data_IF_289020119797
#
_entry.id   IF_289020119797
#
_cell.length_a   1.000
_cell.length_b   1.000
_cell.length_c   1.000
_cell.angle_alpha   90.00
_cell.angle_beta   90.00
_cell.angle_gamma   90.00
#
_symmetry.space_group_name_H-M   'P 1'
#
loop_
_entity.id
_entity.type
_entity.pdbx_description
1 polymer ?
#
# COMPACT_ATOMS: atom_id res chain seq x y z
N UNK A 1 16.74 -12.94 -0.07
CA UNK A 1 16.35 -12.53 0.90
C UNK A 1 17.15 -13.92 1.41
N UNK A 2 17.91 -13.15 2.64
CA UNK A 2 18.92 -13.85 3.16
C UNK A 2 18.08 -15.28 3.82
N UNK A 3 19.22 -16.30 3.80
CA UNK A 3 18.64 -17.74 4.32
C UNK A 3 17.91 -17.61 5.83
N UNK A 4 16.76 -17.97 6.12
CA UNK A 4 16.23 -18.01 7.31
C UNK A 4 15.46 -16.76 7.56
N UNK A 5 15.14 -15.60 6.53
CA UNK A 5 14.47 -14.31 7.18
C UNK A 5 12.96 -15.06 7.10
N UNK A 6 12.49 -14.67 8.15
CA UNK A 6 10.66 -15.00 8.12
C UNK A 6 9.87 -13.62 7.60
N UNK A 7 10.99 -12.61 7.00
CA UNK A 7 9.88 -11.59 6.42
C UNK A 7 10.76 -10.75 5.37
N UNK A 8 9.98 -10.10 4.52
CA UNK A 8 10.41 -9.53 3.37
C UNK A 8 9.11 -8.48 2.81
N UNK A 9 10.42 -7.36 2.05
CA UNK A 9 9.75 -6.18 1.30
C UNK A 9 9.57 -6.69 -0.05
N UNK A 10 8.31 -6.20 -0.21
CA UNK A 10 7.95 -6.75 -1.66
C UNK A 10 7.11 -5.45 -2.74
N UNK A 11 8.16 -4.83 -3.21
CA UNK A 11 7.55 -3.16 -4.00
C UNK A 11 6.26 -3.57 -4.74
N UNK A 12 5.18 -2.80 -4.61
CA UNK A 12 4.04 -3.52 -5.65
C UNK A 12 4.17 -2.09 -6.70
N UNK A 13 4.97 -0.87 -6.51
CA UNK A 13 4.23 0.17 -7.43
C UNK A 13 5.76 0.75 -7.06
N UNK A 14 6.04 1.63 -8.01
CA UNK A 14 6.48 3.01 -8.34
C UNK A 14 6.00 4.55 -8.95
N UNK A 15 6.56 5.54 -8.63
CA UNK A 15 6.30 7.02 -8.45
C UNK A 15 4.84 7.21 -7.86
N UNK A 16 4.62 8.12 -8.11
CA UNK A 16 3.37 9.14 -7.17
C UNK A 16 2.74 10.43 -7.83
N UNK A 17 1.88 10.27 -8.23
CA UNK A 17 0.83 11.50 -8.70
C UNK A 17 0.17 12.24 -7.79
N UNK A 18 0.64 12.18 -6.29
CA UNK A 18 -0.05 13.23 -5.18
C UNK A 18 0.20 14.41 -5.74
N UNK A 19 1.82 14.77 -6.04
CA UNK A 19 2.57 16.13 -6.41
C UNK A 19 2.22 16.91 -4.90
N UNK A 20 2.30 16.53 -3.73
CA UNK A 20 2.64 16.87 -2.55
C UNK A 20 3.70 18.22 -2.18
N UNK A 21 3.85 19.18 -2.21
CA UNK A 21 4.34 20.50 -2.21
C UNK A 21 5.89 20.16 -1.55
N UNK A 22 6.32 19.52 -0.71
CA UNK A 22 7.73 18.80 -0.02
C UNK A 22 7.96 17.81 -0.18
N UNK A 23 7.44 16.89 -1.79
CA UNK A 23 7.44 15.78 -1.78
C UNK A 23 8.50 15.70 -3.24
N UNK A 24 9.78 14.88 -3.71
CA UNK A 24 10.93 14.93 -4.29
C UNK A 24 10.20 14.22 -5.68
N UNK A 25 9.53 12.96 -5.12
CA UNK A 25 9.06 11.62 -5.42
C UNK A 25 8.34 11.88 -6.95
N UNK A 26 7.93 12.70 -7.17
CA UNK A 26 7.07 12.77 -8.44
C UNK A 26 8.24 12.83 -9.55
N UNK A 27 9.05 13.81 -9.13
CA UNK A 27 10.31 14.45 -10.04
C UNK A 27 11.06 13.22 -10.29
N UNK A 28 11.82 12.41 -9.11
CA UNK A 28 13.00 11.32 -9.54
C UNK A 28 12.42 10.36 -9.67
N UNK A 29 10.91 9.94 -9.48
CA UNK A 29 10.65 8.07 -9.16
C UNK A 29 9.61 8.07 -11.01
N UNK A 30 9.26 9.57 -10.91
CA UNK A 30 8.25 9.39 -12.47
C UNK A 30 6.54 9.28 -11.39
N UNK A 31 5.51 9.55 -12.76
CA UNK A 31 4.57 8.61 -12.36
C UNK A 31 3.61 7.26 -12.18
N UNK A 32 2.99 7.38 -11.12
CA UNK A 32 2.93 6.27 -10.73
C UNK A 32 2.42 5.11 -12.06
N UNK A 33 2.92 4.08 -11.21
CA UNK A 33 3.44 3.07 -12.28
C UNK A 33 2.99 2.14 -11.49
N UNK A 34 1.99 0.21 -11.33
CA UNK A 34 1.79 -0.66 -10.37
C UNK A 34 2.40 -1.61 -11.39
N UNK A 35 3.09 -2.68 -10.87
CA UNK A 35 3.02 -3.81 -11.45
C UNK A 35 2.33 -4.45 -11.22
N UNK A 36 2.45 -5.67 -12.49
CA UNK A 36 1.24 -6.37 -12.29
C UNK A 36 1.04 -7.82 -11.27
N UNK A 37 -0.18 -8.16 -11.05
CA UNK A 37 -0.43 -8.73 -9.99
C UNK A 37 -0.01 -9.94 -9.69
N UNK A 38 0.11 -10.82 -10.91
CA UNK A 38 0.43 -12.35 -11.30
C UNK A 38 2.04 -12.13 -10.77
N UNK A 39 2.69 -11.18 -11.42
CA UNK A 39 4.07 -10.87 -11.05
C UNK A 39 4.51 -11.18 -9.61
N UNK A 40 3.59 -10.25 -9.00
CA UNK A 40 3.86 -9.91 -7.44
C UNK A 40 3.37 -11.31 -6.67
N UNK A 41 2.35 -11.85 -7.05
CA UNK A 41 2.07 -13.45 -6.39
C UNK A 41 2.93 -14.55 -6.94
N UNK A 42 3.83 -14.14 -7.60
CA UNK A 42 4.98 -15.12 -8.23
C UNK A 42 6.10 -14.79 -7.45
N UNK A 43 6.42 -13.67 -7.33
CA UNK A 43 7.68 -13.09 -6.20
C UNK A 43 7.32 -13.70 -4.63
N UNK A 44 6.08 -13.18 -4.36
CA UNK A 44 5.60 -13.81 -2.86
C UNK A 44 5.92 -15.21 -2.61
N UNK A 45 5.12 -16.04 -3.72
CA UNK A 45 5.33 -17.61 -3.83
C UNK A 45 6.69 -18.42 -3.96
N UNK A 46 7.18 -17.76 -4.46
CA UNK A 46 9.12 -17.95 -4.16
C UNK A 46 9.31 -17.17 -3.02
N UNK A 47 9.55 -16.42 -2.54
CA UNK A 47 9.40 -16.15 -0.99
C UNK A 47 9.00 -17.42 -0.14
N UNK A 48 7.78 -17.48 0.03
CA UNK A 48 7.34 -18.62 0.98
C UNK A 48 8.31 -20.09 0.67
N UNK A 49 8.35 -20.50 -0.90
CA UNK A 49 9.47 -21.70 -0.40
C UNK A 49 11.19 -21.47 0.17
N UNK A 50 11.55 -20.04 0.12
CA UNK A 50 12.20 -19.39 0.87
C UNK A 50 12.20 -19.43 2.50
N UNK A 51 11.13 -19.82 2.57
CA UNK A 51 10.65 -19.81 4.48
C UNK A 51 10.46 -18.54 4.83
N UNK A 52 10.14 -18.00 3.94
CA UNK A 52 9.04 -16.25 4.25
C UNK A 52 8.12 -16.30 4.77
N UNK A 53 7.23 -16.15 6.06
CA UNK A 53 5.91 -15.94 6.10
C UNK A 53 5.29 -14.93 6.16
N UNK A 54 6.26 -13.83 6.39
CA UNK A 54 5.41 -12.43 6.46
C UNK A 54 5.83 -11.37 5.46
N UNK A 55 5.14 -11.22 4.62
CA UNK A 55 5.59 -9.89 3.63
C UNK A 55 4.98 -8.48 4.22
N UNK A 56 5.55 -7.36 3.78
CA UNK A 56 5.47 -6.22 3.61
C UNK A 56 5.50 -5.70 2.03
N UNK A 57 4.14 -4.82 1.87
CA UNK A 57 3.95 -4.38 0.32
C UNK A 57 4.33 -2.88 0.73
N UNK A 58 5.34 -2.87 -0.11
CA UNK A 58 5.76 -1.23 -0.40
C UNK A 58 5.21 -0.73 -1.40
N UNK A 59 5.12 0.27 -1.70
CA UNK A 59 4.51 1.66 -2.50
C UNK A 59 4.90 3.43 -1.96
N UNK A 60 4.61 3.89 -3.20
CA UNK A 60 4.68 5.46 -2.62
C UNK A 60 3.51 5.93 -2.06
N UNK A 61 2.21 5.13 -2.49
CA UNK A 61 0.55 5.32 -2.04
C UNK A 61 0.46 3.77 -2.12
N UNK A 62 0.15 3.11 -1.81
CA UNK A 62 -0.60 1.39 -1.56
C UNK A 62 -1.94 1.74 -1.80
N UNK A 63 -2.72 2.82 -1.47
CA UNK A 63 -3.72 2.93 -1.74
C UNK A 63 -4.13 2.90 -3.30
N UNK A 64 -3.51 3.58 -4.06
CA UNK A 64 -3.76 3.83 -5.41
C UNK A 64 -3.05 2.85 -6.71
N UNK A 65 -2.76 1.44 -5.83
CA UNK A 65 -2.02 0.55 -6.75
C UNK A 65 -3.60 0.13 -7.67
N UNK A 66 -3.25 -0.23 -8.91
CA UNK A 66 -4.08 -0.37 -9.81
C UNK A 66 -4.78 0.36 -10.71
N UNK A 67 -4.43 1.74 -10.62
CA UNK A 67 -5.24 2.31 -11.55
C UNK A 67 -4.83 2.95 -12.87
N UNK A 68 -3.76 1.68 -13.12
CA UNK A 68 -2.96 2.39 -14.58
C UNK A 68 -2.79 0.50 -15.18
N UNK A 69 -3.55 0.08 -14.35
CA UNK A 69 -3.53 -2.03 -14.81
C UNK A 69 -4.88 -1.97 -16.09
N UNK A 70 -4.67 -2.52 -16.98
CA UNK A 70 -5.30 -2.56 -18.23
C UNK A 70 -6.59 -3.29 -17.84
N UNK A 71 -6.31 -4.13 -16.39
CA UNK A 71 -7.42 -5.74 -15.93
C UNK A 71 -7.65 -5.67 -14.68
N UNK A 72 -7.64 -4.11 -14.57
CA UNK A 72 -8.50 -4.09 -13.33
C UNK A 72 -8.38 -4.52 -12.25
N UNK A 73 -7.13 -4.34 -11.51
CA UNK A 73 -6.89 -5.47 -9.83
C UNK A 73 -6.76 -4.21 -9.34
N UNK A 74 -7.14 -3.76 -8.05
CA UNK A 74 -7.17 -2.74 -7.14
C UNK A 74 -6.22 -3.17 -5.94
N UNK A 75 -6.20 -2.73 -4.79
CA UNK A 75 -5.10 -2.67 -3.97
C UNK A 75 -5.95 -4.04 -3.27
N UNK A 76 -7.15 -3.79 -2.84
CA UNK A 76 -7.96 -4.41 -2.24
C UNK A 76 -8.10 -6.11 -2.74
N UNK A 77 -8.58 -6.47 -4.13
CA UNK A 77 -7.92 -7.22 -4.78
C UNK A 77 -6.45 -8.14 -4.19
N UNK A 78 -5.61 -7.08 -4.70
CA UNK A 78 -3.99 -8.01 -4.46
C UNK A 78 -4.01 -8.34 -2.82
N UNK A 79 -4.51 -7.47 -2.18
CA UNK A 79 -4.33 -8.11 -0.61
C UNK A 79 -4.65 -9.32 -0.58
N UNK A 80 -6.50 -9.45 -0.98
CA UNK A 80 -6.73 -10.79 -1.36
C UNK A 80 -6.12 -12.16 -1.54
N UNK A 81 -5.49 -11.45 -2.96
CA UNK A 81 -5.18 -12.16 -3.68
C UNK A 81 -3.39 -13.02 -2.56
N UNK A 82 -2.78 -12.13 -2.15
CA UNK A 82 -1.63 -12.54 -1.66
C UNK A 82 -2.30 -12.85 -0.03
N UNK A 83 -3.83 -12.53 0.38
CA UNK A 83 -4.03 -13.40 1.40
C UNK A 83 -4.22 -15.05 1.14
N UNK A 84 -4.13 -15.34 0.05
CA UNK A 84 -4.90 -16.76 -0.37
C UNK A 84 -3.27 -17.39 -0.86
N UNK A 85 -2.39 -16.93 -0.68
CA UNK A 85 -1.12 -17.33 -0.79
C UNK A 85 -0.64 -18.32 0.11
N UNK A 86 -0.66 -19.86 -0.23
CA UNK A 86 -0.20 -20.69 0.98
C UNK A 86 1.56 -20.19 1.39
N UNK A 87 1.47 -20.98 2.47
CA UNK A 87 3.02 -20.01 3.49
C UNK A 87 2.72 -18.53 4.33
N UNK A 88 2.34 -17.57 3.48
CA UNK A 88 2.07 -16.77 3.88
C UNK A 88 1.05 -16.80 5.19
N UNK A 89 1.86 -16.21 6.41
CA UNK A 89 1.05 -15.97 7.30
C UNK A 89 0.74 -14.37 7.87
N UNK A 90 1.46 -13.38 7.46
CA UNK A 90 0.69 -12.02 7.76
C UNK A 90 1.65 -11.63 6.28
N UNK A 91 0.75 -10.41 6.31
CA UNK A 91 0.70 -9.64 5.29
C UNK A 91 0.35 -7.88 5.84
N UNK A 92 1.39 -7.06 5.69
CA UNK A 92 1.14 -5.72 5.80
C UNK A 92 1.81 -5.09 4.80
N UNK A 93 1.62 -3.52 5.05
CA UNK A 93 2.24 -2.47 3.71
C UNK A 93 2.45 -1.25 4.57
N UNK A 94 2.61 -0.50 3.86
CA UNK A 94 2.74 1.09 4.20
C UNK A 94 2.75 2.12 3.13
N UNK A 95 2.68 3.04 3.57
CA UNK A 95 2.54 4.39 3.13
C UNK A 95 1.08 4.26 2.21
N UNK A 96 0.05 4.52 3.24
CA UNK A 96 -1.25 5.21 2.80
C UNK A 96 -1.69 6.56 2.61
N UNK A 97 -2.60 6.53 2.02
CA UNK A 97 -2.66 8.09 1.96
C UNK A 97 -4.13 7.99 2.28
N UNK A 98 -4.62 9.66 3.22
CA UNK A 98 -5.80 9.50 3.91
C UNK A 98 -7.37 9.61 2.96
N UNK A 99 -6.67 10.85 2.08
CA UNK A 99 -7.83 10.57 0.40
C UNK A 99 -7.99 9.36 -0.33
N UNK A 100 -6.79 8.57 -0.04
CA UNK A 100 -7.35 7.38 -0.89
C UNK A 100 -7.73 6.26 0.04
N UNK A 101 -7.74 6.21 1.36
CA UNK A 101 -8.16 4.90 2.40
C UNK A 101 -9.84 4.91 2.15
N UNK A 102 -10.02 3.83 1.27
CA UNK A 102 -11.22 3.63 0.76
C UNK A 102 -12.07 2.75 2.40
N UNK A 103 -13.61 2.59 1.80
CA UNK A 103 -13.94 1.50 2.97
C UNK A 103 -14.02 0.03 3.02
N UNK A 104 -13.61 -0.58 1.48
CA UNK A 104 -13.30 -1.61 0.83
C UNK A 104 -11.44 -2.07 1.62
N UNK A 105 -10.85 -1.56 1.96
CA UNK A 105 -9.29 -1.68 2.95
C UNK A 105 -9.99 -1.53 3.78
N UNK A 106 -11.10 -0.66 4.58
CA UNK A 106 -11.17 -0.87 5.50
C UNK A 106 -11.89 -2.28 6.26
N UNK A 107 -12.57 -2.45 5.42
CA UNK A 107 -13.16 -4.22 5.34
C UNK A 107 -12.40 -4.95 5.45
N UNK A 108 -11.30 -5.03 4.50
CA UNK A 108 -10.16 -5.80 4.57
C UNK A 108 -9.30 -6.37 5.96
N UNK A 109 -9.44 -5.36 6.82
CA UNK A 109 -9.12 -5.74 8.39
C UNK A 109 -9.92 -6.68 8.93
N UNK A 110 -11.16 -6.59 8.43
CA UNK A 110 -11.88 -7.64 9.24
C UNK A 110 -11.84 -8.90 8.62
N UNK A 111 -11.66 -8.52 7.28
CA UNK A 111 -12.37 -10.14 6.56
C UNK A 111 -11.08 -10.96 6.45
N UNK A 112 -9.69 -10.31 6.21
CA UNK A 112 -8.83 -10.81 5.59
C UNK A 112 -7.69 -11.39 6.99
N UNK A 113 -7.88 -12.62 7.63
CA UNK A 113 -7.39 -13.23 8.40
C UNK A 113 -5.54 -13.03 8.39
N UNK A 114 -5.14 -13.08 7.62
CA UNK A 114 -3.15 -12.53 7.88
C UNK A 114 -3.17 -10.97 7.54
N UNK A 115 -3.93 -10.19 7.20
CA UNK A 115 -3.86 -8.83 7.65
C UNK A 115 -3.57 -8.25 8.79
N UNK A 116 -2.38 -8.07 8.87
CA UNK A 116 -2.13 -7.17 10.53
C UNK A 116 -3.13 -6.06 10.38
N UNK A 117 -3.43 -5.70 12.07
CA UNK A 117 -4.42 -4.82 12.12
C UNK A 117 -3.10 -3.27 12.42
N UNK A 118 -2.89 -3.01 11.78
CA UNK A 118 -1.57 -1.88 11.60
C UNK A 118 -2.16 -0.85 10.07
N UNK A 119 -1.84 0.15 10.36
CA UNK A 119 -2.20 0.99 9.27
C UNK A 119 -1.20 2.23 9.28
N UNK A 120 -0.04 2.36 8.39
CA UNK A 120 0.20 3.74 8.29
C UNK A 120 -0.04 4.90 7.27
N UNK A 121 -1.09 5.66 8.14
CA UNK A 121 -1.23 6.41 7.79
C UNK A 121 -1.47 8.39 8.14
N UNK A 122 -0.23 8.69 7.13
CA UNK A 122 0.07 9.62 7.55
C UNK A 122 -0.35 10.73 6.87
N UNK A 123 -0.91 11.95 8.37
CA UNK A 123 -1.73 13.11 8.31
C UNK A 123 -0.71 14.52 7.92
N UNK A 124 0.18 14.41 8.00
CA UNK A 124 1.53 15.60 7.64
C UNK A 124 1.58 16.75 8.40
N UNK A 125 -0.26 17.25 8.61
CA UNK A 125 -0.47 18.21 9.18
C UNK A 125 -1.58 18.65 10.38
N UNK A 126 -1.60 19.16 11.61
CA UNK A 126 -3.33 19.19 11.67
C UNK A 126 -4.15 20.60 11.40
N UNK A 127 -3.32 21.30 10.45
CA UNK A 127 -3.96 22.37 10.25
C UNK A 127 -4.86 22.97 8.54
N UNK A 128 -5.79 22.48 8.52
CA UNK A 128 -6.46 22.72 6.70
C UNK A 128 -6.08 23.44 5.89
N UNK A 129 -5.50 25.02 6.63
CA UNK A 129 -4.60 26.14 5.69
C UNK A 129 -3.69 25.18 4.90
N UNK A 130 -2.52 24.34 6.50
CA UNK A 130 -1.58 23.96 5.64
C UNK A 130 -1.50 23.02 4.96
N UNK A 131 -2.41 22.07 5.23
CA UNK A 131 -3.25 21.15 4.33
C UNK A 131 -2.86 21.48 2.80
N UNK A 132 -3.92 22.25 2.96
CA UNK A 132 -4.28 23.10 1.62
C UNK A 132 -2.72 23.12 0.80
N UNK A 133 -2.02 23.89 1.74
CA UNK A 133 -0.55 24.43 1.13
C UNK A 133 0.05 23.49 0.51
N UNK A 134 0.01 21.91 1.28
CA UNK A 134 0.61 20.92 1.12
C UNK A 134 0.24 19.98 0.09
N UNK A 135 -1.39 20.21 -0.85
CA UNK A 135 -1.50 19.98 -1.49
C UNK A 135 -2.24 18.34 -1.67
N UNK A 136 -2.69 18.39 -0.02
CA UNK A 136 -2.75 16.89 0.50
C UNK A 136 -4.36 16.70 0.23
N UNK A 137 -5.35 17.32 -0.46
CA UNK A 137 -6.41 16.97 -1.02
C UNK A 137 -7.43 16.74 0.28
N UNK A 138 -7.80 16.75 0.73
CA UNK A 138 -8.39 16.41 2.42
C UNK A 138 -7.99 17.73 3.49
N UNK A 139 -9.23 17.54 4.82
CA UNK A 139 -9.09 18.21 5.80
C UNK A 139 -8.61 17.13 6.87
N UNK A 140 -8.24 18.13 8.40
CA UNK A 140 -8.50 17.24 9.27
C UNK A 140 -9.39 16.67 9.58
N UNK A 141 -10.74 17.44 9.95
CA UNK A 141 -12.01 16.74 10.24
C UNK A 141 -12.17 15.34 9.42
N UNK A 142 -11.84 15.40 7.60
CA UNK A 142 -12.05 14.25 6.83
C UNK A 142 -10.95 13.08 6.97
N UNK A 143 -9.71 13.61 8.06
CA UNK A 143 -8.72 12.77 8.46
C UNK A 143 -9.42 11.88 9.46
N UNK A 144 -9.80 12.43 10.72
CA UNK A 144 -10.31 12.17 11.98
C UNK A 144 -11.36 11.24 11.72
N UNK A 145 -12.50 11.55 10.78
CA UNK A 145 -13.58 9.89 10.20
C UNK A 145 -12.98 9.26 10.29
N UNK A 146 -11.96 9.15 9.46
CA UNK A 146 -11.16 7.60 8.90
C UNK A 146 -10.74 6.96 9.99
N UNK A 147 -10.40 7.60 11.25
CA UNK A 147 -9.26 6.77 12.44
C UNK A 147 -10.44 6.76 13.58
#
# INVERSE_FOLDING_TARGET
PPKGSLSSFVSIMQGCDNYCAYCVVPYLRGREMSREPENIIDEIRKLTQCGVKEVTLLGQNVNSYGKNLEHGCDFVSLITKVNNVEGIERIRFTTSHPKDLSDGLINAFAELPKLCEHIHLPVQSGSNRILKRMNRGYTAEEYVEKV
#
